data_IF_325050493363
#
_entry.id   IF_325050493363
#
_cell.length_a   1.000
_cell.length_b   1.000
_cell.length_c   1.000
_cell.angle_alpha   90.00
_cell.angle_beta   90.00
_cell.angle_gamma   90.00
#
_symmetry.space_group_name_H-M   'P 1'
#
loop_
_entity.id
_entity.type
_entity.pdbx_description
1 polymer ?
#
# COMPACT_ATOMS: atom_id res chain seq x y z
N UNK A 1 28.18 -10.56 18.62
CA UNK A 1 26.79 -11.66 18.16
C UNK A 1 26.32 -10.81 16.85
N UNK A 2 26.06 -10.59 15.76
CA UNK A 2 25.95 -9.50 14.71
C UNK A 2 24.14 -9.64 14.63
N UNK A 3 23.39 -8.89 14.83
CA UNK A 3 21.80 -9.00 15.17
C UNK A 3 20.85 -9.37 13.68
N UNK A 4 20.29 -10.67 13.52
CA UNK A 4 20.00 -10.80 12.87
C UNK A 4 18.63 -10.23 12.25
N UNK A 5 18.98 -9.54 11.22
CA UNK A 5 17.91 -8.88 10.28
C UNK A 5 16.92 -9.61 9.22
N UNK A 6 15.54 -9.15 9.56
CA UNK A 6 15.14 -9.94 8.50
C UNK A 6 13.19 -8.90 8.20
N UNK A 7 12.71 -9.71 7.37
CA UNK A 7 11.95 -8.79 7.00
C UNK A 7 10.81 -9.22 7.78
N UNK A 8 10.07 -7.84 8.21
CA UNK A 8 8.36 -7.74 9.58
C UNK A 8 9.62 -8.35 10.66
N UNK A 9 10.73 -7.41 11.17
CA UNK A 9 11.12 -7.51 12.35
C UNK A 9 10.55 -6.34 13.13
N UNK A 10 10.59 -6.39 14.78
CA UNK A 10 9.75 -5.44 15.31
C UNK A 10 11.02 -4.21 15.03
N UNK A 11 10.25 -2.93 14.35
CA UNK A 11 11.09 -1.86 14.05
C UNK A 11 11.87 -1.26 15.39
N UNK A 12 11.67 -1.56 16.53
CA UNK A 12 12.50 -0.91 17.04
C UNK A 12 14.11 -2.08 17.60
N UNK A 13 13.98 -3.10 17.17
CA UNK A 13 14.91 -3.83 17.38
C UNK A 13 16.16 -3.59 16.14
N UNK A 14 15.56 -2.87 15.45
CA UNK A 14 16.94 -2.11 14.17
C UNK A 14 17.47 -0.84 15.19
N UNK A 15 16.80 -0.19 15.80
CA UNK A 15 17.61 0.85 16.95
C UNK A 15 16.28 2.18 16.49
N UNK A 16 16.76 3.28 17.34
CA UNK A 16 15.98 4.22 17.68
C UNK A 16 16.37 5.35 16.25
N UNK A 17 17.31 5.24 16.36
CA UNK A 17 17.95 6.66 15.30
C UNK A 17 18.08 6.23 14.00
N UNK A 18 18.08 7.07 13.32
CA UNK A 18 18.35 6.94 11.45
C UNK A 18 17.24 6.87 10.58
N UNK A 19 16.27 6.91 11.41
CA UNK A 19 14.96 6.84 10.50
C UNK A 19 14.47 8.49 10.09
N UNK A 20 14.29 8.76 9.10
CA UNK A 20 13.68 9.75 8.33
C UNK A 20 12.04 9.77 8.06
N UNK A 21 11.60 10.59 8.10
CA UNK A 21 10.38 11.10 7.94
C UNK A 21 10.21 11.81 6.83
N UNK A 22 10.33 11.80 5.46
CA UNK A 22 10.45 12.46 4.25
C UNK A 22 9.35 13.12 3.90
N UNK A 23 8.23 12.60 4.26
CA UNK A 23 6.72 13.07 3.69
C UNK A 23 6.23 13.36 5.02
N UNK A 24 6.75 14.47 6.08
CA UNK A 24 6.32 15.00 7.00
C UNK A 24 5.80 16.14 6.77
N UNK A 25 4.68 16.42 6.35
CA UNK A 25 3.37 17.72 5.85
C UNK A 25 2.47 17.82 7.27
N UNK A 26 2.51 18.87 7.28
CA UNK A 26 1.01 19.89 8.16
C UNK A 26 -0.35 19.14 8.25
N UNK A 27 -0.55 18.08 7.60
CA UNK A 27 -2.18 18.02 7.56
C UNK A 27 -2.16 16.11 8.45
N UNK A 28 -0.93 16.16 9.20
CA UNK A 28 -1.37 15.07 10.17
C UNK A 28 -2.19 13.58 9.62
N UNK A 29 -1.83 13.26 8.94
CA UNK A 29 -1.49 11.91 8.15
C UNK A 29 -0.55 10.70 8.78
N UNK A 30 -0.37 9.53 8.81
CA UNK A 30 0.43 8.36 9.23
C UNK A 30 1.89 8.65 8.14
N UNK A 31 2.90 9.16 8.21
CA UNK A 31 3.45 8.83 7.30
C UNK A 31 4.46 7.66 7.17
N UNK A 32 5.09 7.14 6.21
CA UNK A 32 6.02 6.02 6.25
C UNK A 32 7.43 6.73 6.82
N UNK A 33 8.59 6.04 7.54
CA UNK A 33 9.72 6.45 7.85
C UNK A 33 10.64 5.57 7.22
N UNK A 34 11.97 5.94 6.71
CA UNK A 34 12.36 5.10 5.89
C UNK A 34 13.77 5.09 6.88
N UNK A 35 14.78 3.86 6.66
CA UNK A 35 16.14 4.16 7.79
C UNK A 35 17.37 2.81 6.24
N UNK A 36 18.69 4.08 6.03
CA UNK A 36 19.08 2.96 5.19
C UNK A 36 20.18 1.89 6.61
N UNK A 37 19.80 0.84 6.47
CA UNK A 37 20.59 -0.57 7.25
C UNK A 37 21.92 -0.13 6.84
N UNK A 38 22.55 -1.06 8.11
CA UNK A 38 24.37 -1.03 7.73
C UNK A 38 25.04 -1.65 6.77
N UNK A 39 24.24 -2.80 6.68
CA UNK A 39 23.98 -4.21 5.35
C UNK A 39 23.68 -3.33 4.14
N UNK A 40 23.01 -1.88 3.92
CA UNK A 40 23.31 -1.75 2.78
C UNK A 40 21.09 -1.87 2.40
N UNK A 41 21.02 -2.50 2.47
CA UNK A 41 19.29 -2.55 3.01
C UNK A 41 18.14 -1.36 3.45
N UNK A 42 17.16 -1.42 2.73
CA UNK A 42 16.25 0.05 3.21
C UNK A 42 15.65 -0.63 4.04
N UNK A 43 15.45 -0.40 5.58
CA UNK A 43 13.69 -0.69 6.45
C UNK A 43 12.85 0.52 5.95
N UNK A 44 11.45 0.18 5.75
CA UNK A 44 10.25 1.45 6.38
C UNK A 44 9.69 0.87 8.00
N UNK A 45 8.72 1.75 8.05
CA UNK A 45 8.37 1.62 8.72
C UNK A 45 6.64 2.94 8.82
N UNK A 46 5.83 2.25 9.49
CA UNK A 46 4.60 3.15 9.84
C UNK A 46 5.34 4.22 11.20
N UNK A 47 5.26 5.77 11.08
CA UNK A 47 4.96 6.78 12.00
C UNK A 47 4.89 6.25 13.01
N UNK A 48 3.27 6.27 12.88
CA UNK A 48 2.31 6.17 14.11
C UNK A 48 2.72 4.73 15.04
N UNK A 49 3.15 3.74 14.56
CA UNK A 49 3.75 2.75 14.59
C UNK A 49 5.40 2.16 14.77
N UNK A 50 5.83 2.78 16.15
CA UNK A 50 7.27 2.59 15.69
C UNK A 50 8.06 1.36 16.01
N UNK A 51 7.39 0.92 16.96
CA UNK A 51 7.37 -0.73 17.32
C UNK A 51 6.97 -1.70 16.54
N UNK A 52 5.86 -1.21 15.82
CA UNK A 52 5.52 -2.61 14.19
C UNK A 52 6.35 -3.17 13.91
N UNK A 53 5.85 -4.11 12.68
CA UNK A 53 6.90 -4.51 11.99
C UNK A 53 7.45 -3.75 10.83
N UNK A 54 9.20 -3.85 10.67
CA UNK A 54 9.59 -3.27 9.58
C UNK A 54 9.53 -4.33 8.42
N UNK A 55 9.33 -3.32 7.13
CA UNK A 55 9.58 -3.58 5.74
C UNK A 55 10.98 -3.77 5.22
N UNK A 56 11.92 -4.71 4.74
CA UNK A 56 13.31 -4.43 5.03
C UNK A 56 13.40 -4.80 3.35
N UNK A 57 14.16 -4.41 2.27
CA UNK A 57 13.91 -4.65 1.23
C UNK A 57 15.95 -4.49 0.88
N UNK A 58 15.71 -5.17 -0.07
CA UNK A 58 17.18 -4.68 -0.96
C UNK A 58 17.35 -4.04 -1.52
N UNK A 59 18.83 -2.87 -1.44
CA UNK A 59 19.24 -1.92 -2.29
C UNK A 59 18.61 -1.42 -3.64
N UNK A 60 18.47 -2.42 -4.14
CA UNK A 60 18.49 -2.40 -5.89
C UNK A 60 16.85 -2.85 -5.94
N UNK A 61 16.26 -3.15 -5.09
CA UNK A 61 14.51 -3.64 -5.37
C UNK A 61 14.02 -2.23 -4.95
N UNK A 62 14.65 -1.61 -3.83
CA UNK A 62 14.12 -0.10 -3.63
C UNK A 62 14.67 1.00 -4.46
N UNK A 63 15.39 0.83 -5.38
CA UNK A 63 16.44 1.63 -6.34
C UNK A 63 15.20 0.79 -7.84
N UNK A 64 14.83 -0.26 -7.89
CA UNK A 64 13.90 -0.56 -8.66
C UNK A 64 12.64 0.12 -9.00
N UNK A 65 12.00 0.04 -7.53
CA UNK A 65 10.77 0.71 -7.36
C UNK A 65 11.07 1.59 -7.46
N UNK A 66 11.72 2.92 -6.94
CA UNK A 66 11.69 3.79 -7.14
C UNK A 66 12.11 4.31 -8.23
N UNK A 67 12.39 4.08 -9.34
CA UNK A 67 12.58 4.07 -10.85
C UNK A 67 10.63 3.91 -11.60
N UNK A 68 10.44 2.85 -11.38
CA UNK A 68 9.15 2.45 -11.75
C UNK A 68 7.80 3.57 -11.31
N UNK A 69 8.31 4.15 -10.10
CA UNK A 69 7.09 4.52 -9.29
C UNK A 69 7.45 6.42 -10.51
N UNK A 70 8.72 6.58 -10.33
CA UNK A 70 9.17 7.44 -11.13
C UNK A 70 8.89 7.47 -13.09
N UNK A 71 8.44 6.54 -13.45
CA UNK A 71 8.13 6.35 -14.72
C UNK A 71 6.27 5.99 -15.05
N UNK A 72 5.60 6.17 -13.80
CA UNK A 72 4.63 5.98 -13.53
C UNK A 72 3.76 4.84 -13.57
N UNK A 73 4.89 3.58 -13.34
CA UNK A 73 4.27 2.26 -13.25
C UNK A 73 3.47 1.56 -12.12
N UNK A 74 3.51 2.66 -11.01
CA UNK A 74 2.36 3.05 -9.81
C UNK A 74 1.15 3.23 -9.80
N UNK A 75 0.62 3.71 -10.82
CA UNK A 75 0.02 4.73 -11.31
C UNK A 75 -1.52 4.12 -11.30
N UNK A 76 -1.43 2.90 -11.35
CA UNK A 76 -2.64 1.89 -11.18
C UNK A 76 -3.55 1.70 -9.77
N UNK A 77 -2.13 2.03 -8.51
CA UNK A 77 -2.83 2.38 -6.97
C UNK A 77 -3.76 3.90 -6.98
N UNK A 78 -3.66 4.82 -7.50
CA UNK A 78 -4.88 5.87 -7.40
C UNK A 78 -5.84 5.97 -8.42
N UNK A 79 -6.39 4.63 -9.05
CA UNK A 79 -7.18 4.35 -10.09
C UNK A 79 -8.20 4.00 -9.12
N UNK A 80 -9.07 4.76 -8.36
CA UNK A 80 -10.49 4.39 -8.06
C UNK A 80 -11.03 3.80 -8.64
N UNK A 81 -11.19 2.37 -9.44
CA UNK A 81 -12.62 1.38 -9.92
C UNK A 81 -13.83 2.19 -9.24
N UNK A 82 -13.95 3.32 -9.31
CA UNK A 82 -15.84 3.92 -9.31
C UNK A 82 -16.08 2.66 -10.18
N UNK A 83 -16.49 1.43 -9.29
CA UNK A 83 -17.67 0.59 -9.96
C UNK A 83 -18.51 1.27 -10.78
N UNK A 84 -18.72 1.49 -12.21
CA UNK A 84 -19.64 1.85 -12.90
C UNK A 84 -20.94 1.41 -12.46
N UNK A 85 -22.28 1.99 -12.73
CA UNK A 85 -23.39 1.28 -11.84
C UNK A 85 -23.53 -0.02 -12.67
N UNK A 86 -23.62 -1.12 -12.06
CA UNK A 86 -23.76 -2.79 -12.24
C UNK A 86 -25.23 -2.32 -13.41
N UNK A 87 -25.28 -3.33 -14.91
CA UNK A 87 -26.01 -2.88 -15.75
C UNK A 87 -26.78 -3.51 -15.24
N UNK A 88 -28.25 -2.62 -14.99
CA UNK A 88 -29.69 -2.53 -14.73
C UNK A 88 -30.02 -3.72 -15.15
N UNK A 89 -30.33 -5.11 -14.74
CA UNK A 89 -31.17 -6.07 -14.43
C UNK A 89 -32.20 -6.08 -15.64
N UNK A 90 -32.44 -6.57 -16.78
CA UNK A 90 -33.06 -6.58 -17.78
C UNK A 90 -34.72 -6.38 -17.26
N UNK A 91 -35.64 -5.94 -17.41
CA UNK A 91 -36.84 -6.00 -16.58
C UNK A 91 -37.42 -6.95 -17.14
N UNK A 92 -37.97 -8.03 -16.41
CA UNK A 92 -38.36 -9.20 -17.38
C UNK A 92 -39.75 -9.15 -17.66
N UNK A 93 -39.74 -9.19 -19.35
CA UNK A 93 -41.14 -9.32 -19.35
C UNK A 93 -41.97 -9.67 -18.49
N UNK A 94 -42.98 -9.38 -18.62
CA UNK A 94 -44.32 -9.80 -17.69
C UNK A 94 -45.37 -10.93 -18.93
N UNK A 95 -45.41 -11.70 -18.39
CA UNK A 95 -45.80 -12.68 -19.38
C UNK A 95 -47.37 -12.14 -19.61
N UNK A 96 -47.63 -11.77 -21.04
CA UNK A 96 -49.53 -11.52 -21.52
C UNK A 96 -49.74 -12.06 -20.50
N UNK A 97 -50.90 -11.36 -19.49
CA UNK A 97 -51.97 -11.94 -18.99
C UNK A 97 -52.89 -12.37 -19.85
N UNK A 98 -52.77 -13.67 -20.12
CA UNK A 98 -54.28 -14.22 -20.72
C UNK A 98 -55.67 -13.69 -20.38
N UNK A 99 -56.29 -12.75 -21.14
CA UNK A 99 -57.26 -12.31 -20.21
C UNK A 99 -58.02 -13.80 -20.72
N UNK A 100 -58.65 -14.48 -19.62
CA UNK A 100 -59.82 -15.22 -19.60
C UNK A 100 -60.89 -14.99 -20.38
N UNK A 101 -61.30 -14.98 -21.79
CA UNK A 101 -62.78 -14.62 -21.97
C UNK A 101 -63.73 -16.20 -22.60
N UNK A 102 -64.25 -16.66 -21.47
CA UNK A 102 -65.15 -17.10 -21.43
C UNK A 102 -64.97 -18.77 -21.32
#
# INVERSE_FOLDING_TARGET
MGKRVYNGMPARQLGSEGWRKPWSGGNGGSCVEAMRLADGRVALRQSTDPDGPALIYAHHAMAGFIRGVKAGEADFLLVQESAGPAPRPARPAHPAQRQSTC
#
